data_IF_423929875582
#
_entry.id   IF_423929875582
#
_cell.length_a   1.000
_cell.length_b   1.000
_cell.length_c   1.000
_cell.angle_alpha   90.00
_cell.angle_beta   90.00
_cell.angle_gamma   90.00
#
_symmetry.space_group_name_H-M   'P 1'
#
loop_
_entity.id
_entity.type
_entity.pdbx_description
1 polymer ?
#
# COMPACT_ATOMS: atom_id res chain seq x y z
N UNK A 1 4.29 54.29 -49.83
CA UNK A 1 4.40 52.40 -49.37
C UNK A 1 5.08 52.12 -47.91
N UNK A 2 6.30 52.52 -47.26
CA UNK A 2 6.75 52.66 -46.10
C UNK A 2 5.80 52.72 -44.97
N UNK A 3 4.67 53.61 -44.97
CA UNK A 3 3.71 53.65 -44.05
C UNK A 3 3.13 52.93 -43.60
N UNK A 4 2.35 52.40 -45.21
CA UNK A 4 1.38 51.24 -45.00
C UNK A 4 1.96 49.97 -44.09
N UNK A 5 3.06 49.75 -44.47
CA UNK A 5 3.86 48.10 -44.26
C UNK A 5 4.18 48.19 -42.51
N UNK A 6 4.66 49.72 -42.61
CA UNK A 6 4.84 49.94 -40.50
C UNK A 6 3.52 49.91 -39.91
N UNK A 7 1.94 50.04 -40.40
CA UNK A 7 1.23 50.23 -39.72
C UNK A 7 0.17 48.46 -39.67
N UNK A 8 1.17 48.02 -40.92
CA UNK A 8 0.18 46.37 -40.69
C UNK A 8 1.20 46.10 -40.08
N UNK A 9 2.50 45.79 -39.78
CA UNK A 9 3.26 44.95 -38.72
C UNK A 9 3.04 45.51 -37.36
N UNK A 10 2.81 47.02 -37.13
CA UNK A 10 2.32 46.83 -35.64
C UNK A 10 0.96 46.28 -35.32
N UNK A 11 -0.26 46.45 -36.49
CA UNK A 11 -1.70 45.72 -35.97
C UNK A 11 -1.14 44.50 -35.99
N UNK A 12 -0.81 43.24 -36.70
CA UNK A 12 -0.06 41.76 -36.33
C UNK A 12 0.07 41.69 -35.30
N UNK A 13 1.34 42.83 -34.81
CA UNK A 13 1.90 42.84 -33.38
C UNK A 13 0.85 42.97 -32.11
N UNK A 14 -0.02 43.64 -32.28
CA UNK A 14 -1.01 44.18 -31.46
C UNK A 14 -2.01 42.82 -31.23
N UNK A 15 -2.32 42.24 -32.22
CA UNK A 15 -3.73 41.13 -33.03
C UNK A 15 -2.59 39.65 -32.33
N UNK A 16 -1.46 39.48 -32.44
CA UNK A 16 -0.66 38.16 -31.52
C UNK A 16 -0.41 38.51 -30.12
N UNK A 17 -0.78 39.48 -29.31
CA UNK A 17 -0.47 39.77 -28.20
C UNK A 17 -2.04 39.57 -27.75
N UNK A 18 -2.76 39.76 -27.94
CA UNK A 18 -4.15 39.70 -27.56
C UNK A 18 -4.90 37.56 -27.78
N UNK A 19 -3.71 37.18 -28.65
CA UNK A 19 -4.06 35.83 -29.06
C UNK A 19 -3.46 34.76 -27.69
N UNK A 20 -2.31 35.16 -27.01
CA UNK A 20 -1.92 34.59 -25.91
C UNK A 20 -2.29 34.70 -24.60
N UNK A 21 -3.50 35.61 -24.38
CA UNK A 21 -4.65 35.27 -23.54
C UNK A 21 -5.05 33.86 -22.98
N UNK A 22 -3.97 33.21 -22.61
CA UNK A 22 -4.26 31.49 -22.35
C UNK A 22 -5.61 31.48 -21.22
N UNK A 23 -6.80 31.39 -21.09
CA UNK A 23 -7.39 31.23 -20.46
C UNK A 23 -7.28 29.55 -19.29
N UNK A 24 -6.53 29.90 -18.39
CA UNK A 24 -6.30 29.36 -17.32
C UNK A 24 -7.94 29.24 -16.56
N UNK A 25 -8.76 27.77 -17.19
CA UNK A 25 -9.65 27.80 -15.87
C UNK A 25 -9.44 26.52 -14.99
N UNK A 26 -9.63 27.51 -13.37
CA UNK A 26 -8.89 26.94 -12.81
C UNK A 26 -10.23 25.63 -12.03
N UNK A 27 -9.81 24.91 -12.38
CA UNK A 27 -10.82 23.65 -11.69
C UNK A 27 -11.04 23.73 -10.06
N UNK A 28 -11.97 24.35 -9.83
CA UNK A 28 -12.44 23.65 -7.84
C UNK A 28 -12.25 22.23 -7.69
N UNK A 29 -11.04 21.76 -7.12
CA UNK A 29 -10.62 20.31 -6.82
C UNK A 29 -11.88 19.66 -5.24
N UNK A 30 -11.77 21.05 -4.93
CA UNK A 30 -12.58 20.58 -3.57
C UNK A 30 -13.95 20.31 -3.83
N UNK A 31 -14.46 21.09 -4.61
CA UNK A 31 -15.87 20.39 -5.28
C UNK A 31 -16.16 20.01 -5.88
N UNK A 32 -15.01 18.48 -6.31
CA UNK A 32 -15.03 16.78 -6.47
C UNK A 32 -14.46 16.40 -5.05
N UNK A 33 -14.58 16.50 -3.80
CA UNK A 33 -14.31 15.79 -3.04
C UNK A 33 -15.37 14.78 -2.49
N UNK A 34 -14.95 13.70 -2.26
CA UNK A 34 -16.02 12.92 -2.06
C UNK A 34 -16.20 12.44 -0.71
N UNK A 35 -17.38 11.90 0.23
CA UNK A 35 -17.55 11.71 1.50
C UNK A 35 -16.02 10.72 2.22
N UNK A 36 -15.51 10.69 3.27
CA UNK A 36 -14.56 9.63 3.12
C UNK A 36 -15.31 8.69 3.68
N UNK A 37 -14.48 7.28 3.61
CA UNK A 37 -15.24 6.04 3.83
C UNK A 37 -14.19 5.14 4.49
N UNK A 38 -14.31 4.37 5.31
CA UNK A 38 -13.61 3.73 6.47
C UNK A 38 -12.84 2.78 5.33
N UNK A 39 -11.67 2.52 5.92
CA UNK A 39 -10.69 1.61 4.87
C UNK A 39 -10.14 0.55 5.79
N UNK A 40 -10.40 -1.00 5.62
CA UNK A 40 -9.73 -2.00 6.37
C UNK A 40 -9.11 -2.78 5.50
N UNK A 41 -7.77 -2.97 6.02
CA UNK A 41 -6.49 -3.50 5.47
C UNK A 41 -6.27 -4.56 6.30
N UNK A 42 -6.36 -6.13 5.82
CA UNK A 42 -5.82 -7.16 6.45
C UNK A 42 -4.98 -8.07 5.25
N UNK A 43 -4.01 -8.54 5.68
CA UNK A 43 -3.36 -9.74 5.17
C UNK A 43 -3.46 -10.62 5.97
N UNK A 44 -4.25 -11.52 5.49
CA UNK A 44 -4.45 -12.93 6.19
C UNK A 44 -2.85 -14.54 6.08
N UNK A 45 -2.38 -14.48 6.76
CA UNK A 45 -1.26 -15.47 6.89
C UNK A 45 -1.60 -16.30 7.32
N UNK A 46 -1.17 -17.93 6.68
CA UNK A 46 -1.55 -19.22 7.19
C UNK A 46 -0.64 -19.21 8.48
N UNK A 47 -0.90 -19.79 9.81
CA UNK A 47 -0.14 -19.75 11.04
C UNK A 47 0.48 -18.24 11.53
N UNK A 48 0.09 -17.26 11.12
CA UNK A 48 0.54 -15.70 11.77
C UNK A 48 -0.58 -15.29 11.97
N UNK A 49 -0.94 -14.85 13.43
CA UNK A 49 -1.59 -13.77 14.18
C UNK A 49 -2.71 -12.95 13.26
N UNK A 50 -3.25 -12.46 12.76
CA UNK A 50 -3.95 -11.36 12.05
C UNK A 50 -3.93 -10.02 12.12
N UNK A 51 -2.90 -9.33 11.66
CA UNK A 51 -3.38 -7.67 11.88
C UNK A 51 -3.95 -7.05 10.86
N UNK A 52 -4.82 -5.91 11.56
CA UNK A 52 -5.65 -5.01 10.46
C UNK A 52 -5.47 -3.99 10.98
N UNK A 53 -5.25 -3.34 9.55
CA UNK A 53 -4.96 -1.57 9.68
C UNK A 53 -6.10 -1.30 9.20
N UNK A 54 -6.49 -0.16 9.81
CA UNK A 54 -8.29 0.98 9.65
C UNK A 54 -7.83 2.05 9.40
N UNK A 55 -7.95 2.75 8.36
CA UNK A 55 -7.89 4.25 8.15
C UNK A 55 -9.01 4.78 7.12
N UNK A 56 -9.26 6.14 7.01
CA UNK A 56 -10.05 6.62 5.91
C UNK A 56 -9.65 6.77 4.52
N UNK A 57 -10.13 6.87 3.71
CA UNK A 57 -9.80 6.78 2.46
C UNK A 57 -9.50 8.51 2.66
N UNK A 58 -8.46 9.26 1.89
CA UNK A 58 -7.86 10.23 1.90
C UNK A 58 -8.30 11.30 0.39
N UNK A 59 -8.15 12.45 0.62
CA UNK A 59 -8.58 13.45 -0.74
C UNK A 59 -7.12 13.72 -1.78
N UNK A 60 -7.03 14.15 -2.35
CA UNK A 60 -5.63 14.42 -2.69
C UNK A 60 -4.63 15.69 -2.00
N UNK A 61 -5.54 16.71 -1.79
CA UNK A 61 -5.20 17.62 -1.18
C UNK A 61 -5.29 18.16 0.23
N UNK A 62 -5.13 16.67 0.43
CA UNK A 62 -5.38 16.63 2.16
C UNK A 62 -4.30 16.61 2.82
N UNK A 63 -3.74 17.48 3.46
CA UNK A 63 -2.56 17.63 4.08
C UNK A 63 -1.45 16.65 4.91
N UNK A 64 -2.45 15.32 5.23
CA UNK A 64 -2.53 14.88 6.12
C UNK A 64 -3.05 13.06 5.97
N UNK A 65 -2.76 12.39 4.49
CA UNK A 65 -3.37 11.22 4.24
C UNK A 65 -2.68 10.25 5.36
N UNK A 66 -3.70 9.38 4.81
CA UNK A 66 -2.84 7.67 6.01
C UNK A 66 -3.36 8.10 7.35
N UNK A 67 -4.60 8.47 8.16
CA UNK A 67 -4.82 8.74 9.09
C UNK A 67 -5.35 7.49 9.88
N UNK A 68 -4.62 6.55 11.06
CA UNK A 68 -4.94 5.58 11.33
C UNK A 68 -5.85 5.76 12.25
N UNK A 69 -7.05 4.95 12.49
CA UNK A 69 -8.64 5.15 13.36
C UNK A 69 -7.89 3.98 14.26
N UNK A 70 -7.32 4.72 15.62
CA UNK A 70 -6.81 3.42 16.36
C UNK A 70 -8.19 3.38 17.38
N UNK A 71 -9.29 4.60 17.17
CA UNK A 71 -10.62 4.20 18.32
C UNK A 71 -11.83 3.50 17.26
N UNK A 72 -11.52 2.98 16.28
CA UNK A 72 -11.98 1.61 15.75
C UNK A 72 -12.54 0.45 16.34
N UNK A 73 -13.98 0.35 16.20
CA UNK A 73 -14.07 -1.30 16.81
C UNK A 73 -13.76 -2.15 15.37
N UNK A 74 -13.25 -3.43 15.99
CA UNK A 74 -12.50 -3.98 14.86
C UNK A 74 -13.08 -5.24 15.62
N UNK A 75 -13.56 -6.27 14.96
CA UNK A 75 -14.72 -7.11 15.28
C UNK A 75 -13.94 -8.53 14.22
N UNK A 76 -13.32 -9.71 14.63
CA UNK A 76 -13.27 -10.67 13.50
C UNK A 76 -14.23 -11.95 14.30
N UNK A 77 -14.92 -12.34 13.23
CA UNK A 77 -15.57 -14.00 13.19
C UNK A 77 -14.91 -14.68 12.29
N UNK A 78 -14.69 -15.89 12.66
CA UNK A 78 -14.25 -17.20 12.03
C UNK A 78 -15.19 -18.21 11.73
N UNK A 79 -15.78 -18.71 10.91
CA UNK A 79 -16.42 -19.79 10.14
C UNK A 79 -17.96 -19.18 10.52
N UNK A 80 -18.00 -17.84 10.67
CA UNK A 80 -19.48 -17.47 10.93
C UNK A 80 -19.71 -17.08 12.05
N UNK A 81 -18.78 -17.24 13.20
CA UNK A 81 -19.28 -16.91 14.58
C UNK A 81 -18.32 -16.25 14.87
N UNK A 82 -18.59 -14.82 15.46
CA UNK A 82 -18.04 -14.17 16.37
C UNK A 82 -16.59 -14.57 17.57
N UNK A 83 -15.32 -14.18 17.34
CA UNK A 83 -14.31 -14.70 17.61
C UNK A 83 -13.89 -13.71 18.90
N UNK A 84 -13.47 -12.73 18.37
CA UNK A 84 -12.99 -11.63 19.38
C UNK A 84 -13.26 -10.43 18.84
N UNK A 85 -13.20 -9.01 19.39
CA UNK A 85 -12.77 -7.77 19.70
C UNK A 85 -11.08 -7.73 19.38
N UNK A 86 -10.59 -7.24 18.38
CA UNK A 86 -9.12 -6.94 18.23
C UNK A 86 -8.81 -6.12 18.87
N UNK A 87 -7.05 -6.13 19.02
CA UNK A 87 -6.51 -4.96 20.07
C UNK A 87 -5.78 -3.90 19.49
N UNK A 88 -6.06 -2.53 19.72
CA UNK A 88 -5.01 -2.13 19.04
C UNK A 88 -3.75 -1.66 19.96
N UNK A 89 -2.63 -1.79 18.72
CA UNK A 89 -1.37 -2.09 18.74
C UNK A 89 -0.87 -0.40 18.36
N UNK A 90 -0.14 0.55 18.88
CA UNK A 90 0.44 1.50 18.54
C UNK A 90 1.31 1.04 17.73
N UNK A 91 2.03 1.95 16.70
CA UNK A 91 2.89 2.08 16.20
C UNK A 91 4.06 2.53 16.09
N UNK A 92 4.96 2.47 16.38
CA UNK A 92 6.59 3.07 16.69
C UNK A 92 6.72 4.03 15.23
N UNK A 93 7.04 5.05 15.82
CA UNK A 93 7.67 6.59 14.87
C UNK A 93 9.05 6.25 14.67
N UNK A 94 10.08 5.78 15.47
CA UNK A 94 11.51 5.09 15.32
C UNK A 94 11.48 4.49 14.18
N UNK A 95 10.73 3.41 13.56
CA UNK A 95 10.97 2.70 12.54
C UNK A 95 9.53 2.84 11.28
N UNK A 96 8.82 3.79 11.55
CA UNK A 96 7.85 5.28 10.43
C UNK A 96 6.88 3.54 10.32
N UNK A 97 6.55 2.67 11.69
CA UNK A 97 5.61 2.06 11.63
C UNK A 97 3.95 2.62 11.84
N UNK A 98 3.14 2.16 11.56
CA UNK A 98 1.57 2.41 11.98
C UNK A 98 0.97 1.67 12.77
N UNK A 99 -0.10 1.79 13.86
CA UNK A 99 -0.93 1.75 14.92
C UNK A 99 -1.75 0.52 13.72
N UNK A 100 -1.87 -0.81 14.53
CA UNK A 100 -2.70 -1.61 14.00
C UNK A 100 -3.45 -2.32 14.92
N UNK A 101 -4.27 -2.81 14.52
CA UNK A 101 -4.99 -3.70 15.46
C UNK A 101 -4.86 -5.20 15.30
N UNK A 102 -4.38 -6.31 16.56
CA UNK A 102 -4.00 -7.27 16.43
C UNK A 102 -4.84 -8.35 16.98
N UNK A 103 -5.28 -9.59 16.55
CA UNK A 103 -5.56 -10.59 17.00
C UNK A 103 -4.89 -11.38 17.33
N UNK A 104 -5.11 -12.67 18.60
CA UNK A 104 -4.30 -13.55 19.24
C UNK A 104 -4.48 -14.79 18.43
N UNK A 105 -5.55 -14.80 17.37
CA UNK A 105 -5.89 -15.75 16.40
C UNK A 105 -5.18 -15.96 15.39
N UNK A 106 -4.89 -17.72 15.24
CA UNK A 106 -3.88 -18.18 13.96
C UNK A 106 -4.78 -18.51 13.34
N UNK A 107 -4.91 -18.68 12.04
CA UNK A 107 -5.46 -18.90 10.85
C UNK A 107 -4.73 -20.19 10.54
N UNK A 108 -5.68 -21.19 9.94
CA UNK A 108 -5.44 -22.52 9.49
C UNK A 108 -6.34 -22.36 8.50
N UNK A 109 -5.61 -23.27 7.27
CA UNK A 109 -5.87 -24.09 5.86
C UNK A 109 -7.54 -23.51 6.51
N UNK A 110 -8.51 -23.33 5.27
CA UNK A 110 -10.20 -23.59 5.22
C UNK A 110 -10.98 -22.70 6.40
N UNK A 111 -10.30 -21.69 7.36
CA UNK A 111 -10.73 -21.02 7.96
C UNK A 111 -11.34 -20.25 7.18
N UNK A 112 -12.41 -19.73 7.24
CA UNK A 112 -13.51 -18.40 6.44
C UNK A 112 -12.90 -17.26 7.60
N UNK A 113 -12.65 -16.16 7.14
CA UNK A 113 -11.93 -15.27 8.12
C UNK A 113 -13.26 -13.89 7.58
N UNK A 114 -13.87 -13.26 8.24
CA UNK A 114 -14.19 -12.08 8.34
C UNK A 114 -14.23 -10.95 9.27
N UNK A 115 -13.66 -10.19 9.01
CA UNK A 115 -13.59 -8.78 9.58
C UNK A 115 -14.55 -7.69 9.33
N UNK A 116 -14.31 -7.07 10.51
CA UNK A 116 -15.53 -6.37 10.63
C UNK A 116 -14.58 -4.57 11.72
N UNK A 117 -15.09 -3.70 10.43
CA UNK A 117 -14.32 -2.45 11.54
C UNK A 117 -16.02 -1.59 11.34
N UNK A 118 -15.82 -0.99 12.66
CA UNK A 118 -16.59 0.58 12.64
C UNK A 118 -16.09 1.40 13.08
N UNK A 119 -16.58 2.83 12.47
CA UNK A 119 -16.05 4.40 13.33
C UNK A 119 -17.55 4.94 13.10
N UNK A 120 -17.44 5.73 14.21
CA UNK A 120 -19.05 6.69 14.29
C UNK A 120 -19.08 7.23 13.08
N UNK A 121 -17.93 8.13 12.68
CA UNK A 121 -17.92 9.29 11.58
C UNK A 121 -18.03 8.52 10.38
N UNK A 122 -17.54 7.43 9.94
CA UNK A 122 -17.58 6.44 8.66
C UNK A 122 -18.35 5.35 8.48
N UNK A 123 -18.71 5.01 9.22
CA UNK A 123 -19.68 3.74 9.24
C UNK A 123 -19.39 2.76 9.32
N UNK A 124 -19.44 1.51 8.87
CA UNK A 124 -18.80 -0.13 9.16
C UNK A 124 -18.57 -0.80 7.49
N UNK A 125 -17.27 -0.77 7.73
CA UNK A 125 -16.75 -1.55 6.57
C UNK A 125 -16.10 -2.97 6.99
N UNK A 126 -16.38 -4.12 5.97
CA UNK A 126 -15.92 -5.74 6.51
C UNK A 126 -15.95 -6.30 5.13
N UNK A 127 -14.34 -7.00 5.40
CA UNK A 127 -14.11 -7.98 4.42
C UNK A 127 -14.10 -9.40 4.86
N UNK A 128 -14.34 -10.00 3.68
CA UNK A 128 -14.42 -11.40 4.12
C UNK A 128 -13.50 -12.60 3.25
N UNK A 129 -12.85 -13.45 3.29
CA UNK A 129 -11.82 -14.64 2.86
C UNK A 129 -11.88 -15.97 3.19
N UNK A 130 -11.11 -16.91 2.42
CA UNK A 130 -11.35 -18.11 2.90
C UNK A 130 -9.77 -18.72 3.14
N UNK A 131 -8.84 -18.91 4.10
CA UNK A 131 -7.62 -19.54 4.13
C UNK A 131 -7.31 -20.39 3.09
N UNK A 132 -6.57 -19.71 2.50
CA UNK A 132 -5.52 -20.85 1.63
C UNK A 132 -5.44 -22.02 1.66
N UNK A 133 -4.81 -23.18 1.44
CA UNK A 133 -3.67 -23.88 1.75
C UNK A 133 -1.90 -23.37 1.44
N UNK A 134 -1.37 -23.51 2.31
CA UNK A 134 0.05 -23.17 2.31
C UNK A 134 0.84 -23.31 0.84
N UNK A 135 1.07 -22.66 -0.24
CA UNK A 135 1.98 -22.65 -1.11
C UNK A 135 3.42 -23.98 -0.95
N UNK A 136 3.31 -25.01 -1.87
CA UNK A 136 4.50 -25.84 -1.19
C UNK A 136 5.79 -25.42 -1.99
N UNK A 137 6.66 -24.93 -1.84
CA UNK A 137 7.92 -24.57 -2.09
C UNK A 137 8.91 -25.91 -2.29
N UNK A 138 9.22 -26.34 -3.82
CA UNK A 138 10.03 -27.17 -4.02
C UNK A 138 11.63 -26.93 -3.94
N UNK A 139 11.73 -25.69 -4.04
CA UNK A 139 13.27 -25.48 -4.17
C UNK A 139 13.05 -23.45 -3.84
N UNK A 140 13.90 -23.14 -2.75
CA UNK A 140 14.57 -21.65 -2.84
C UNK A 140 16.10 -21.52 -3.01
N UNK A 141 16.49 -20.34 -3.31
CA UNK A 141 17.92 -20.24 -3.63
C UNK A 141 18.02 -18.85 -3.82
N UNK A 142 19.33 -18.44 -3.54
CA UNK A 142 20.09 -17.05 -4.06
C UNK A 142 21.10 -17.38 -4.76
N UNK A 143 21.32 -16.56 -5.68
CA UNK A 143 22.43 -16.47 -6.89
C UNK A 143 23.11 -14.82 -7.16
N UNK A 144 24.18 -14.72 -6.94
CA UNK A 144 24.84 -13.22 -7.11
C UNK A 144 25.41 -12.86 -8.58
N UNK A 145 24.76 -11.77 -8.91
CA UNK A 145 25.28 -11.44 -10.67
C UNK A 145 26.29 -10.13 -10.41
N UNK A 146 27.29 -10.23 -10.91
CA UNK A 146 27.80 -8.88 -11.19
C UNK A 146 27.30 -8.06 -12.12
N UNK A 147 26.78 -6.67 -12.37
CA UNK A 147 26.55 -5.82 -13.16
C UNK A 147 27.36 -4.99 -13.42
N UNK A 148 27.30 -4.23 -14.56
CA UNK A 148 28.09 -2.49 -14.53
C UNK A 148 26.97 -1.92 -13.96
N UNK A 149 28.05 -1.27 -13.04
CA UNK A 149 27.25 0.35 -12.52
C UNK A 149 27.73 1.64 -12.97
N UNK A 150 26.60 2.22 -12.74
CA UNK A 150 27.38 3.81 -13.53
C UNK A 150 28.93 4.29 -13.45
N UNK A 151 29.17 4.81 -14.08
CA UNK A 151 31.13 5.39 -13.91
C UNK A 151 32.14 3.98 -13.72
N UNK A 152 31.86 3.06 -14.23
CA UNK A 152 32.45 1.80 -14.22
C UNK A 152 32.59 1.34 -12.78
N UNK A 153 31.88 1.20 -11.68
CA UNK A 153 31.48 0.60 -10.87
C UNK A 153 31.34 -0.55 -11.11
N UNK A 154 31.46 -1.62 -10.72
CA UNK A 154 30.49 -3.13 -10.12
C UNK A 154 29.73 -2.99 -9.17
N UNK A 155 28.70 -3.38 -9.18
CA UNK A 155 27.46 -3.93 -8.27
C UNK A 155 27.00 -5.48 -8.30
N UNK A 156 26.82 -6.29 -7.36
CA UNK A 156 26.30 -7.13 -7.18
C UNK A 156 24.74 -6.97 -6.93
N UNK A 157 24.22 -7.62 -7.98
CA UNK A 157 22.23 -7.94 -7.74
C UNK A 157 22.05 -9.43 -6.81
N UNK A 158 21.64 -9.64 -5.80
CA UNK A 158 20.84 -10.57 -5.56
C UNK A 158 20.06 -11.53 -6.36
N UNK A 159 20.39 -12.38 -7.00
CA UNK A 159 18.89 -13.53 -7.56
C UNK A 159 18.54 -14.42 -7.24
N UNK A 160 16.68 -13.88 -6.61
CA UNK A 160 16.06 -15.13 -5.72
C UNK A 160 15.21 -15.89 -6.75
N UNK A 161 15.45 -17.24 -6.35
CA UNK A 161 14.42 -18.16 -7.02
C UNK A 161 14.34 -18.99 -6.28
N UNK A 162 12.43 -18.78 -6.75
CA UNK A 162 11.77 -19.62 -5.84
C UNK A 162 11.05 -20.97 -6.66
N UNK A 163 10.50 -21.98 -6.31
CA UNK A 163 9.94 -22.88 -7.36
C UNK A 163 9.06 -23.30 -6.69
N UNK A 164 7.56 -23.37 -6.71
CA UNK A 164 6.47 -23.63 -6.27
C UNK A 164 5.47 -24.81 -6.82
N UNK A 165 5.13 -25.34 -5.96
CA UNK A 165 4.32 -26.73 -6.80
C UNK A 165 3.05 -26.00 -6.58
N UNK A 166 2.22 -25.92 -8.00
CA UNK A 166 1.09 -24.95 -8.08
C UNK A 166 0.04 -26.43 -8.02
N UNK A 167 -1.31 -26.36 -7.94
CA UNK A 167 -2.35 -26.72 -8.29
C UNK A 167 -2.96 -26.15 -9.36
N UNK A 168 -2.98 -26.89 -10.69
CA UNK A 168 -3.56 -26.48 -11.80
C UNK A 168 -5.20 -26.48 -12.14
N UNK A 169 -5.43 -27.03 -10.89
CA UNK A 169 -7.15 -27.44 -10.83
C UNK A 169 -7.80 -26.13 -10.15
N UNK A 170 -6.91 -25.23 -9.32
CA UNK A 170 -7.88 -24.38 -8.59
C UNK A 170 -6.95 -22.71 -9.35
N UNK A 171 -7.24 -21.57 -9.18
CA UNK A 171 -6.90 -20.60 -9.52
C UNK A 171 -6.01 -20.05 -7.91
N UNK A 172 -4.60 -19.74 -8.45
CA UNK A 172 -3.84 -19.69 -7.23
C UNK A 172 -2.69 -18.51 -7.14
N UNK A 173 -3.17 -17.41 -6.10
CA UNK A 173 -2.41 -15.98 -6.26
C UNK A 173 -1.40 -16.49 -4.90
N UNK A 174 0.35 -16.32 -5.49
CA UNK A 174 1.23 -16.60 -4.70
C UNK A 174 2.17 -15.08 -4.35
N UNK A 175 2.37 -14.56 -3.31
CA UNK A 175 2.84 -13.66 -2.88
C UNK A 175 4.65 -13.50 -2.31
N UNK A 176 5.26 -13.03 -2.79
CA UNK A 176 6.54 -13.37 -2.05
C UNK A 176 7.15 -12.45 -1.78
N UNK A 177 7.16 -12.31 -0.32
CA UNK A 177 7.84 -11.64 0.63
C UNK A 177 9.37 -12.04 0.93
N UNK A 178 10.02 -11.00 0.73
CA UNK A 178 11.78 -11.10 1.18
C UNK A 178 12.07 -9.94 2.07
N UNK A 179 12.69 -10.25 3.08
CA UNK A 179 13.03 -9.22 4.48
C UNK A 179 14.48 -9.32 4.26
N UNK A 180 14.57 -8.50 4.32
CA UNK A 180 16.38 -8.32 4.47
C UNK A 180 16.47 -8.23 6.03
N UNK A 181 17.16 -9.34 7.28
CA UNK A 181 17.52 -8.84 7.95
C UNK A 181 19.17 -8.55 8.13
N UNK A 182 19.24 -7.00 8.82
CA UNK A 182 20.08 -6.82 9.58
C UNK A 182 20.76 -8.05 10.86
N UNK A 183 21.74 -9.11 10.43
CA UNK A 183 22.29 -9.72 11.22
C UNK A 183 22.99 -9.13 12.75
N UNK A 184 21.97 -9.08 13.84
CA UNK A 184 22.17 -8.46 14.98
C UNK A 184 23.52 -9.75 15.52
N UNK A 185 24.92 -9.48 15.74
CA UNK A 185 25.51 -9.83 15.88
C UNK A 185 25.70 -9.93 17.69
N UNK A 186 24.78 -10.93 18.15
CA UNK A 186 24.69 -10.97 19.56
C UNK A 186 26.22 -11.65 20.29
N UNK A 187 26.70 -10.59 21.07
CA UNK A 187 28.23 -10.99 21.42
C UNK A 187 29.49 -11.58 21.10
N UNK A 188 30.34 -10.93 21.29
CA UNK A 188 31.92 -11.31 21.36
C UNK A 188 31.93 -12.49 22.27
N UNK A 189 32.41 -13.88 21.34
CA UNK A 189 32.81 -14.77 22.43
C UNK A 189 33.94 -13.82 22.42
N UNK A 190 33.63 -14.36 24.48
CA UNK A 190 35.30 -14.30 24.66
C UNK A 190 35.31 -15.86 24.90
N UNK A 191 36.82 -15.88 24.51
CA UNK A 191 37.74 -16.78 24.97
C UNK A 191 38.18 -17.52 26.12
#
# INVERSE_FOLDING_TARGET
>A
MKQIKSILINTICIVSLFGLMSCIKEIDLESLRPDPTLVVNCVAITGEPLTVSVSRTWFFTDDHPNVTLDKAEVNLFVNGAFKERMSFQEGDEAFNTRGYFKSDFIPVKGDRIRVEASYPEYGVASAETVMPAPARVLKAGVTYATVAGSFGSARQNAIYQVTLKDNPAEENYYLLRMEEGIPVFDGIAKE
#
